data_IF_767533252389
#
_entry.id   IF_767533252389
#
_cell.length_a   1.000
_cell.length_b   1.000
_cell.length_c   1.000
_cell.angle_alpha   90.00
_cell.angle_beta   90.00
_cell.angle_gamma   90.00
#
_symmetry.space_group_name_H-M   'P 1'
#
loop_
_entity.id
_entity.type
_entity.pdbx_description
1 polymer ?
#
# COMPACT_ATOMS: atom_id res chain seq x y z
N UNK A 1 4.30 16.87 -19.44
CA UNK A 1 4.34 16.03 -18.74
C UNK A 1 6.14 16.01 -18.50
N UNK A 2 6.69 16.08 -17.07
CA UNK A 2 8.44 15.69 -17.23
C UNK A 2 8.41 14.52 -17.70
N UNK A 3 9.35 13.95 -18.49
CA UNK A 3 9.63 12.48 -19.11
C UNK A 3 10.79 12.00 -18.17
N UNK A 4 11.05 11.00 -17.87
CA UNK A 4 11.23 10.13 -17.40
C UNK A 4 12.53 8.68 -17.58
N UNK A 5 13.23 9.00 -18.10
CA UNK A 5 14.09 7.70 -19.04
C UNK A 5 15.38 6.76 -18.32
N UNK A 6 15.21 5.75 -18.04
CA UNK A 6 15.68 4.69 -16.94
C UNK A 6 16.49 3.91 -17.79
N UNK A 7 17.91 3.90 -17.88
CA UNK A 7 18.59 3.08 -18.59
C UNK A 7 19.26 2.06 -17.88
N UNK A 8 18.81 0.48 -18.39
CA UNK A 8 19.43 -0.89 -17.76
C UNK A 8 20.47 -1.07 -18.29
N UNK A 9 21.93 -0.87 -17.76
CA UNK A 9 23.02 -1.49 -18.21
C UNK A 9 22.99 -2.89 -18.29
N UNK A 10 23.98 -3.28 -19.73
CA UNK A 10 23.92 -5.00 -20.28
C UNK A 10 25.12 -5.05 -19.39
N UNK A 11 24.92 -6.06 -18.52
CA UNK A 11 26.77 -6.79 -18.19
C UNK A 11 27.07 -7.81 -18.81
N UNK A 12 28.28 -7.51 -19.36
CA UNK A 12 29.04 -8.39 -19.81
C UNK A 12 30.08 -9.26 -18.77
N UNK A 13 29.92 -10.25 -19.05
CA UNK A 13 30.65 -11.50 -18.28
C UNK A 13 30.02 -12.48 -16.80
N UNK A 14 30.08 -13.42 -16.74
CA UNK A 14 29.80 -14.42 -15.93
C UNK A 14 29.18 -14.38 -14.66
N UNK A 15 28.96 -13.39 -13.85
CA UNK A 15 27.96 -13.07 -12.82
C UNK A 15 26.91 -13.94 -13.02
N UNK A 16 26.48 -14.54 -12.02
CA UNK A 16 24.83 -15.30 -12.34
C UNK A 16 23.58 -14.51 -12.14
N UNK A 17 23.10 -14.54 -13.87
CA UNK A 17 22.22 -13.57 -14.29
C UNK A 17 20.79 -13.56 -12.99
N UNK A 18 20.71 -14.40 -12.27
CA UNK A 18 20.00 -13.94 -10.77
C UNK A 18 20.49 -12.83 -10.00
N UNK A 19 21.42 -12.96 -9.65
CA UNK A 19 22.04 -11.69 -9.03
C UNK A 19 22.35 -10.59 -9.71
N UNK A 20 22.68 -10.09 -10.73
CA UNK A 20 22.43 -9.12 -11.68
C UNK A 20 21.14 -8.57 -11.71
N UNK A 21 19.84 -9.42 -11.64
CA UNK A 21 18.02 -8.92 -11.65
C UNK A 21 18.04 -8.59 -10.47
N UNK A 22 18.63 -8.80 -9.25
CA UNK A 22 18.41 -8.72 -7.80
C UNK A 22 18.65 -7.50 -7.91
N UNK A 23 20.27 -7.03 -8.56
CA UNK A 23 20.96 -5.38 -8.09
C UNK A 23 19.57 -4.64 -8.93
N UNK A 24 19.65 -4.91 -10.29
CA UNK A 24 18.50 -4.23 -11.13
C UNK A 24 17.24 -4.02 -10.17
N UNK A 25 15.93 -5.15 -9.49
CA UNK A 25 15.23 -4.83 -8.64
C UNK A 25 15.75 -4.15 -8.04
N UNK A 26 16.20 -4.25 -6.85
CA UNK A 26 16.50 -2.92 -6.16
C UNK A 26 17.03 -1.70 -6.36
N UNK A 27 17.48 -1.48 -7.48
CA UNK A 27 17.87 0.04 -8.05
C UNK A 27 16.43 0.50 -8.15
N UNK A 28 15.44 -0.25 -9.23
CA UNK A 28 14.54 0.34 -10.14
C UNK A 28 13.62 0.69 -8.55
N UNK A 29 13.50 -0.24 -7.42
CA UNK A 29 12.77 0.25 -6.76
C UNK A 29 13.17 1.21 -5.68
N UNK A 30 14.44 1.85 -5.71
CA UNK A 30 14.71 2.80 -4.93
C UNK A 30 14.75 4.28 -6.14
N UNK A 31 14.24 3.72 -7.37
CA UNK A 31 14.03 4.79 -8.04
C UNK A 31 12.19 5.17 -7.83
N UNK A 32 12.26 3.85 -8.40
CA UNK A 32 10.45 4.17 -8.15
C UNK A 32 10.02 3.91 -6.90
N UNK A 33 10.44 4.90 -6.08
CA UNK A 33 10.24 5.00 -4.49
C UNK A 33 8.34 5.36 -3.93
N UNK A 34 7.68 5.31 -4.83
CA UNK A 34 6.22 5.63 -4.50
C UNK A 34 5.49 4.50 -5.20
N UNK A 35 4.61 4.36 -4.48
CA UNK A 35 3.05 3.21 -5.14
C UNK A 35 2.25 3.81 -6.45
N UNK A 36 2.95 5.01 -6.89
CA UNK A 36 2.81 6.31 -7.83
C UNK A 36 3.33 6.07 -9.32
N UNK A 37 4.58 5.92 -8.85
CA UNK A 37 5.57 6.05 -9.95
C UNK A 37 5.54 4.85 -10.70
N UNK A 38 4.28 4.71 -11.84
CA UNK A 38 4.45 3.69 -12.67
C UNK A 38 5.17 3.54 -13.75
N UNK A 39 6.12 3.20 -14.10
CA UNK A 39 6.50 2.84 -15.51
C UNK A 39 5.37 2.57 -16.64
N UNK A 40 6.06 3.48 -17.50
CA UNK A 40 4.68 3.74 -18.75
C UNK A 40 5.36 2.75 -20.11
N UNK A 41 6.08 2.12 -20.07
CA UNK A 41 6.72 1.44 -21.19
C UNK A 41 8.33 1.09 -20.78
N UNK A 42 8.27 -0.54 -21.29
CA UNK A 42 9.91 -0.81 -21.58
C UNK A 42 10.10 -0.94 -23.29
N UNK A 43 11.30 -0.02 -22.91
CA UNK A 43 11.75 -0.07 -24.36
C UNK A 43 13.10 -1.11 -24.67
N UNK A 44 13.43 -1.69 -25.79
CA UNK A 44 14.09 -2.46 -26.27
C UNK A 44 15.15 -2.29 -27.28
N UNK A 45 16.19 -1.65 -27.11
CA UNK A 45 17.51 -1.13 -28.39
C UNK A 45 18.25 -2.37 -29.03
N UNK A 46 18.18 -2.19 -29.96
CA UNK A 46 18.51 -3.07 -30.96
C UNK A 46 18.80 -2.73 -32.60
N UNK A 47 20.20 -3.18 -33.08
CA UNK A 47 20.34 -2.92 -34.04
C UNK A 47 19.72 -3.96 -35.50
N UNK A 48 18.93 -3.04 -36.13
CA UNK A 48 18.07 -3.71 -37.02
C UNK A 48 18.27 -4.35 -38.43
N UNK A 49 19.67 -4.83 -38.28
CA UNK A 49 20.32 -5.20 -39.38
C UNK A 49 20.92 -6.67 -38.77
N UNK A 50 20.39 -6.98 -37.25
CA UNK A 50 20.84 -7.67 -36.59
C UNK A 50 20.39 -9.71 -36.92
N UNK A 51 20.89 -10.46 -37.79
CA UNK A 51 20.54 -11.53 -38.27
C UNK A 51 19.77 -12.36 -36.66
N UNK A 52 20.57 -12.11 -36.08
CA UNK A 52 20.51 -13.39 -34.60
C UNK A 52 21.05 -12.27 -33.40
N UNK A 53 20.09 -12.81 -32.42
CA UNK A 53 20.58 -12.21 -30.54
C UNK A 53 21.19 -13.61 -30.12
N UNK A 54 22.60 -13.90 -29.11
CA UNK A 54 22.48 -14.70 -28.82
C UNK A 54 21.63 -15.62 -27.61
N UNK A 55 21.68 -16.41 -27.23
CA UNK A 55 20.64 -16.84 -25.97
C UNK A 55 20.87 -16.17 -25.13
N UNK A 56 22.05 -15.65 -24.40
CA UNK A 56 22.43 -15.25 -23.04
C UNK A 56 21.24 -13.55 -23.55
N UNK A 57 21.07 -12.85 -24.50
CA UNK A 57 20.68 -11.74 -24.86
C UNK A 57 19.17 -12.08 -24.62
N UNK A 58 19.11 -13.12 -25.44
CA UNK A 58 17.18 -13.30 -24.89
C UNK A 58 16.55 -13.33 -23.95
N UNK A 59 17.55 -14.63 -23.20
CA UNK A 59 17.32 -14.33 -21.59
C UNK A 59 17.47 -12.89 -20.77
N UNK A 60 18.26 -12.55 -21.13
CA UNK A 60 18.51 -10.75 -20.20
C UNK A 60 16.70 -10.20 -20.57
N UNK A 61 16.59 -10.53 -21.98
CA UNK A 61 15.62 -9.66 -22.42
C UNK A 61 13.83 -10.11 -21.77
N UNK A 62 14.03 -11.62 -21.63
CA UNK A 62 13.02 -11.98 -20.78
C UNK A 62 12.94 -12.13 -19.29
N UNK A 63 14.27 -12.01 -18.90
CA UNK A 63 14.29 -11.90 -17.22
C UNK A 63 14.14 -10.10 -16.85
N UNK A 64 14.35 -9.47 -17.81
CA UNK A 64 13.62 -8.02 -17.33
C UNK A 64 12.25 -7.68 -17.18
N UNK A 65 11.42 -8.98 -18.63
CA UNK A 65 10.25 -8.55 -18.53
C UNK A 65 9.61 -9.17 -16.79
N UNK A 66 10.33 -10.03 -16.79
CA UNK A 66 9.77 -10.97 -15.43
C UNK A 66 10.33 -9.62 -14.16
N UNK A 67 10.71 -8.66 -14.09
CA UNK A 67 10.57 -8.25 -13.33
C UNK A 67 9.56 -6.99 -12.80
N UNK A 68 8.53 -7.40 -13.61
CA UNK A 68 7.53 -6.16 -13.69
C UNK A 68 6.08 -7.28 -13.90
N UNK A 69 4.93 -6.72 -13.04
CA UNK A 69 3.59 -7.36 -12.76
C UNK A 69 3.19 -7.37 -14.19
N UNK A 70 2.23 -8.73 -14.58
CA UNK A 70 1.42 -9.19 -15.73
C UNK A 70 0.31 -8.70 -15.54
N UNK A 71 -0.42 -7.61 -15.84
CA UNK A 71 -1.89 -7.20 -15.51
C UNK A 71 -2.37 -7.24 -16.98
N UNK A 72 -1.86 -7.17 -17.93
CA UNK A 72 -1.80 -7.39 -19.35
C UNK A 72 -0.61 -7.41 -20.51
N UNK A 73 -1.17 -7.77 -21.47
CA UNK A 73 0.68 -8.38 -22.32
C UNK A 73 1.42 -7.25 -22.25
N UNK A 74 2.10 -7.25 -22.02
CA UNK A 74 3.18 -6.66 -22.27
C UNK A 74 4.22 -5.66 -23.28
N UNK A 75 3.15 -5.34 -24.63
CA UNK A 75 4.32 -5.90 -25.57
C UNK A 75 5.32 -4.46 -25.88
N UNK A 76 6.26 -5.29 -25.59
CA UNK A 76 7.57 -4.20 -25.43
C UNK A 76 8.00 -3.29 -26.22
N UNK A 77 7.94 -1.94 -26.32
CA UNK A 77 8.53 -1.19 -27.23
C UNK A 77 10.12 -1.69 -27.84
N UNK A 78 10.26 -1.13 -29.21
CA UNK A 78 11.57 -1.90 -29.76
C UNK A 78 11.60 -0.32 -30.64
N UNK A 79 13.27 0.13 -29.94
CA UNK A 79 14.27 1.33 -30.84
C UNK A 79 15.18 0.53 -31.70
N UNK A 80 15.01 0.58 -33.04
CA UNK A 80 16.16 -0.04 -34.25
C UNK A 80 17.17 0.59 -34.71
N UNK A 81 17.85 0.92 -33.90
CA UNK A 81 18.87 1.51 -34.55
C UNK A 81 19.69 1.00 -35.68
N UNK A 82 20.66 1.80 -36.61
CA UNK A 82 21.10 1.65 -37.43
C UNK A 82 20.35 0.68 -38.84
N UNK A 83 18.83 1.39 -38.51
CA UNK A 83 17.77 0.88 -39.62
C UNK A 83 17.99 1.55 -41.11
N UNK A 84 19.36 1.87 -42.01
CA UNK A 84 19.68 2.73 -42.93
C UNK A 84 19.60 1.88 -44.35
N UNK A 85 19.43 0.34 -44.29
CA UNK A 85 20.18 -0.54 -44.90
C UNK A 85 19.58 -1.59 -44.93
N UNK A 86 17.93 -1.85 -45.09
CA UNK A 86 17.20 -3.09 -45.75
C UNK A 86 15.93 -3.13 -44.54
N UNK A 87 15.52 -4.85 -44.65
CA UNK A 87 14.55 -4.93 -43.70
C UNK A 87 15.16 -5.51 -42.28
N UNK A 88 14.49 -4.86 -41.22
CA UNK A 88 15.20 -5.18 -39.68
C UNK A 88 14.79 -6.90 -39.24
N UNK A 89 15.87 -7.58 -39.65
CA UNK A 89 15.29 -9.19 -39.76
C UNK A 89 15.47 -9.14 -38.36
N UNK A 90 16.27 -8.66 -37.18
CA UNK A 90 16.30 -8.72 -35.81
C UNK A 90 14.45 -8.14 -35.80
N UNK A 91 13.57 -8.31 -36.30
CA UNK A 91 11.92 -8.11 -35.40
C UNK A 91 11.38 -9.67 -35.78
N UNK A 92 11.64 -10.29 -37.12
CA UNK A 92 11.22 -11.47 -37.17
C UNK A 92 12.18 -12.82 -35.88
N UNK A 93 13.50 -12.40 -35.91
CA UNK A 93 13.92 -13.40 -35.45
C UNK A 93 13.18 -13.24 -33.78
N UNK A 94 13.31 -11.67 -33.12
CA UNK A 94 12.62 -11.95 -32.03
C UNK A 94 10.97 -12.63 -31.77
N UNK A 95 10.26 -12.20 -32.81
CA UNK A 95 9.28 -13.19 -32.97
C UNK A 95 9.23 -14.56 -33.10
N UNK A 96 10.04 -15.34 -33.38
CA UNK A 96 10.71 -16.72 -33.44
C UNK A 96 11.28 -17.39 -31.95
N UNK A 97 11.41 -15.97 -31.34
CA UNK A 97 11.58 -16.41 -30.11
C UNK A 97 10.97 -16.31 -29.22
N UNK A 98 9.10 -16.25 -29.72
CA UNK A 98 8.67 -15.53 -28.32
C UNK A 98 8.53 -14.64 -27.85
N UNK A 99 9.11 -13.68 -28.26
CA UNK A 99 9.35 -12.42 -27.55
C UNK A 99 8.40 -11.66 -28.17
N UNK A 100 7.38 -10.82 -27.75
CA UNK A 100 6.16 -10.30 -27.83
C UNK A 100 6.29 -8.68 -27.55
N UNK A 101 6.32 -8.09 -29.32
CA UNK A 101 6.80 -7.02 -29.81
C UNK A 101 5.73 -6.19 -29.62
N UNK A 102 5.81 -4.71 -29.58
CA UNK A 102 4.85 -3.40 -29.16
C UNK A 102 5.28 -3.04 -30.51
N UNK A 103 5.32 -1.38 -30.76
CA UNK A 103 5.69 -0.94 -31.82
C UNK A 103 7.02 -0.62 -32.09
N UNK A 104 7.58 -0.73 -33.02
CA UNK A 104 8.99 -0.68 -33.31
C UNK A 104 9.16 0.71 -34.11
N UNK A 105 10.43 1.31 -33.36
CA UNK A 105 10.25 2.83 -34.20
C UNK A 105 12.14 2.75 -34.68
N UNK A 106 12.48 2.78 -35.94
CA UNK A 106 13.44 2.51 -36.68
C UNK A 106 14.19 3.42 -36.80
N UNK A 107 15.32 4.00 -36.03
CA UNK A 107 16.27 5.20 -35.57
C UNK A 107 17.60 5.42 -36.28
N UNK A 108 17.76 5.97 -36.94
CA UNK A 108 19.18 6.29 -37.95
C UNK A 108 19.97 7.33 -36.56
N UNK A 109 20.85 6.72 -35.54
CA UNK A 109 21.45 7.50 -35.22
C UNK A 109 22.78 8.26 -35.95
N UNK A 110 22.77 7.34 -36.82
CA UNK A 110 23.70 8.38 -37.95
C UNK A 110 23.81 9.71 -37.69
N UNK A 111 22.62 10.47 -37.55
CA UNK A 111 21.94 11.93 -38.12
C UNK A 111 22.63 12.78 -36.89
N UNK A 112 23.09 11.94 -35.77
CA UNK A 112 23.29 12.63 -34.59
C UNK A 112 25.16 13.33 -34.70
N UNK A 113 25.56 12.55 -35.37
CA UNK A 113 26.81 12.54 -35.68
C UNK A 113 27.84 13.38 -36.54
N UNK A 114 27.05 13.88 -37.66
CA UNK A 114 27.43 14.99 -38.48
C UNK A 114 26.17 15.82 -39.23
N UNK A 115 26.42 16.88 -40.21
CA UNK A 115 25.95 17.55 -40.84
C UNK A 115 26.28 16.97 -42.51
N UNK A 116 24.96 16.16 -43.24
CA UNK A 116 24.95 16.55 -44.81
C UNK A 116 23.55 16.65 -44.88
N UNK A 117 23.43 16.44 -46.21
CA UNK A 117 21.98 16.38 -46.68
C UNK A 117 21.01 14.89 -46.77
N UNK A 118 22.27 14.54 -46.77
CA UNK A 118 21.81 12.61 -46.39
C UNK A 118 21.16 12.64 -44.98
N UNK A 119 22.11 13.20 -43.73
CA UNK A 119 22.09 12.94 -42.52
C UNK A 119 20.61 13.75 -42.28
N UNK A 120 20.22 15.29 -43.09
CA UNK A 120 18.98 15.67 -42.34
C UNK A 120 17.67 14.83 -42.77
N UNK A 121 17.93 14.29 -44.12
CA UNK A 121 16.57 13.30 -44.12
C UNK A 121 16.84 12.29 -43.31
N UNK A 122 17.85 11.55 -43.06
CA UNK A 122 17.72 10.46 -41.26
C UNK A 122 16.80 11.37 -40.02
N UNK A 123 17.86 12.84 -40.27
CA UNK A 123 17.32 13.36 -38.86
C UNK A 123 15.82 13.43 -38.94
N UNK A 124 14.83 14.27 -39.97
CA UNK A 124 13.70 14.34 -39.79
C UNK A 124 12.97 13.00 -40.36
N UNK A 125 13.26 11.62 -40.14
CA UNK A 125 13.07 10.09 -40.16
C UNK A 125 12.87 9.86 -38.62
N UNK A 126 13.80 10.18 -38.16
CA UNK A 126 13.66 9.78 -36.65
C UNK A 126 13.28 10.97 -35.54
N UNK A 127 13.32 12.02 -35.97
CA UNK A 127 12.34 12.92 -35.50
C UNK A 127 10.92 12.35 -35.32
N UNK A 128 10.25 11.95 -36.42
CA UNK A 128 9.29 11.89 -36.72
C UNK A 128 9.02 10.40 -36.27
N UNK A 129 9.59 9.64 -35.64
CA UNK A 129 9.82 8.12 -35.12
C UNK A 129 9.43 8.41 -33.13
N UNK A 130 10.29 9.85 -33.05
CA UNK A 130 10.40 9.71 -31.44
C UNK A 130 9.08 10.78 -31.39
N UNK A 131 8.64 11.79 -32.27
CA UNK A 131 7.34 12.36 -31.84
C UNK A 131 6.15 11.37 -31.99
N UNK A 132 5.79 10.25 -32.82
CA UNK A 132 4.65 9.09 -32.73
C UNK A 132 5.23 8.61 -31.31
N UNK A 133 6.26 8.13 -31.07
CA UNK A 133 6.63 7.51 -29.35
C UNK A 133 6.10 8.37 -28.79
N UNK A 134 6.28 9.60 -28.66
CA UNK A 134 6.02 10.96 -27.23
C UNK A 134 4.43 10.72 -27.44
N UNK A 135 4.34 10.84 -28.42
CA UNK A 135 2.29 11.05 -28.75
C UNK A 135 1.61 9.84 -28.14
N UNK A 136 2.30 8.59 -28.70
CA UNK A 136 1.49 7.06 -28.10
C UNK A 136 1.74 7.36 -26.48
N UNK A 137 2.65 7.51 -25.99
CA UNK A 137 2.49 7.67 -24.81
C UNK A 137 2.15 8.90 -24.03
N UNK A 138 1.54 9.79 -24.13
CA UNK A 138 0.26 11.14 -24.16
C UNK A 138 -0.79 10.59 -24.15
N UNK A 139 -1.41 9.99 -25.09
CA UNK A 139 -2.52 9.24 -25.97
C UNK A 139 -3.20 7.69 -25.28
N UNK A 140 -2.20 6.60 -25.25
CA UNK A 140 -2.64 6.02 -24.52
C UNK A 140 -2.73 5.70 -23.34
N UNK A 141 -4.49 5.79 -22.85
CA UNK A 141 -5.30 5.67 -22.41
C UNK A 141 -5.18 4.28 -21.57
N UNK A 142 -4.38 3.21 -22.07
CA UNK A 142 -4.35 1.80 -21.94
C UNK A 142 -2.69 1.31 -21.37
N UNK A 143 -2.38 3.21 -20.56
CA UNK A 143 -1.10 2.36 -19.89
C UNK A 143 -0.66 1.55 -19.29
N UNK A 144 -0.09 0.43 -19.31
CA UNK A 144 0.21 -0.80 -18.53
C UNK A 144 1.25 -0.42 -17.65
N UNK A 145 0.38 -0.09 -16.78
CA UNK A 145 1.36 0.49 -15.01
C UNK A 145 1.97 -0.88 -14.78
N UNK A 146 3.08 -0.82 -15.12
CA UNK A 146 4.30 -2.03 -15.14
C UNK A 146 4.82 -1.32 -13.68
N UNK A 147 4.30 -2.25 -12.81
CA UNK A 147 5.01 -2.28 -11.83
C UNK A 147 5.82 -3.29 -11.50
N UNK A 148 6.55 -3.40 -10.71
CA UNK A 148 8.01 -4.51 -10.10
C UNK A 148 7.04 -5.17 -9.06
N UNK A 149 7.86 -6.69 -9.93
CA UNK A 149 7.09 -7.44 -9.15
C UNK A 149 8.04 -7.60 -7.90
N UNK A 150 7.49 -7.89 -6.67
CA UNK A 150 8.05 -8.08 -5.05
C UNK A 150 8.88 -9.04 -4.91
N UNK A 151 9.63 -9.82 -5.45
CA UNK A 151 10.22 -10.92 -5.16
C UNK A 151 10.49 -11.23 -3.89
N UNK A 152 11.57 -10.36 -3.72
CA UNK A 152 12.64 -10.28 -2.66
C UNK A 152 12.35 -9.36 -1.26
N UNK A 153 11.01 -9.70 -0.15
CA UNK A 153 11.60 -9.08 0.43
C UNK A 153 11.90 -9.97 1.49
N UNK A 154 12.95 -9.04 2.30
CA UNK A 154 13.72 -10.19 2.92
C UNK A 154 12.86 -10.83 4.40
N UNK A 155 13.27 -11.76 4.64
CA UNK A 155 12.44 -12.80 5.87
C UNK A 155 12.46 -11.54 7.26
N UNK A 156 13.82 -10.38 7.26
CA UNK A 156 13.45 -9.54 8.24
C UNK A 156 12.64 -8.24 7.98
N UNK A 157 12.80 -7.90 6.89
CA UNK A 157 11.71 -7.03 6.53
C UNK A 157 10.25 -7.55 6.36
N UNK A 158 10.12 -9.14 5.72
CA UNK A 158 8.68 -9.30 6.26
C UNK A 158 8.57 -9.04 7.90
N UNK A 159 9.24 -9.52 8.31
CA UNK A 159 8.72 -9.06 10.11
C UNK A 159 8.96 -8.03 11.00
N UNK A 160 9.53 -6.95 10.67
CA UNK A 160 9.34 -5.88 10.73
C UNK A 160 7.76 -5.29 10.36
N UNK A 161 7.29 -5.74 9.00
CA UNK A 161 6.25 -5.04 8.62
C UNK A 161 4.82 -5.82 8.80
N UNK A 162 4.94 -7.27 9.90
CA UNK A 162 4.30 -7.55 10.36
C UNK A 162 4.26 -7.03 12.07
N UNK A 163 5.02 -6.31 12.45
CA UNK A 163 5.23 -6.29 13.73
C UNK A 163 4.97 -4.62 14.22
N UNK A 164 5.06 -3.93 12.66
CA UNK A 164 4.55 -2.66 12.34
C UNK A 164 2.68 -2.69 12.54
N UNK A 165 2.13 -3.81 11.70
CA UNK A 165 0.82 -4.07 11.23
C UNK A 165 0.18 -4.31 13.11
N UNK A 166 0.95 -5.47 13.77
CA UNK A 166 0.89 -5.46 15.07
C UNK A 166 0.46 -4.95 16.32
N UNK A 167 1.46 -3.23 15.77
CA UNK A 167 1.65 -2.26 16.81
C UNK A 167 0.64 -1.37 16.46
N UNK A 168 -0.09 -1.11 15.19
CA UNK A 168 -1.35 -0.17 14.70
C UNK A 168 -2.68 -0.52 14.97
N UNK A 169 -2.62 -1.67 14.94
CA UNK A 169 -4.01 -2.20 15.08
C UNK A 169 -4.64 -1.96 16.39
N UNK A 170 -4.17 -2.05 17.81
CA UNK A 170 -4.50 -2.10 19.01
C UNK A 170 -4.24 -0.40 19.33
N UNK A 171 -3.29 0.36 18.67
CA UNK A 171 -3.67 2.33 18.30
C UNK A 171 -4.71 2.49 18.00
N UNK A 172 -4.84 2.10 16.61
CA UNK A 172 -6.06 2.08 15.78
C UNK A 172 -7.97 2.11 17.03
N UNK A 173 -7.71 0.83 18.05
CA UNK A 173 -9.13 0.52 18.24
C UNK A 173 -9.11 1.81 19.44
N UNK A 174 -8.15 2.21 20.07
CA UNK A 174 -7.58 3.47 21.15
C UNK A 174 -8.62 4.47 20.49
N UNK A 175 -7.82 4.79 19.53
CA UNK A 175 -7.88 6.28 18.93
C UNK A 175 -9.20 6.03 18.35
N UNK A 176 -9.91 5.14 18.04
CA UNK A 176 -11.65 5.03 17.41
C UNK A 176 -11.78 5.15 18.49
N UNK A 177 -11.84 4.45 20.05
CA UNK A 177 -12.51 4.71 21.01
C UNK A 177 -12.77 6.20 21.52
N UNK A 178 -11.32 7.25 21.47
CA UNK A 178 -11.58 7.88 21.89
C UNK A 178 -12.46 9.09 21.14
N UNK A 179 -12.17 8.88 19.70
CA UNK A 179 -13.12 9.61 18.80
C UNK A 179 -14.48 9.65 18.86
N UNK A 180 -15.18 8.28 19.38
CA UNK A 180 -16.22 8.31 19.92
C UNK A 180 -16.67 8.33 21.08
N UNK A 181 -15.54 8.99 22.21
CA UNK A 181 -16.19 9.54 22.99
C UNK A 181 -16.23 11.34 23.03
N UNK A 182 -15.40 12.00 22.51
CA UNK A 182 -15.38 13.27 21.92
C UNK A 182 -16.98 13.16 21.18
N UNK A 183 -17.27 12.66 20.00
CA UNK A 183 -18.28 12.88 19.30
C UNK A 183 -19.31 12.89 20.13
N UNK A 184 -19.53 11.75 21.01
CA UNK A 184 -20.50 11.52 22.20
C UNK A 184 -20.70 12.83 23.16
N UNK A 185 -19.58 13.40 23.43
CA UNK A 185 -19.45 15.04 24.11
C UNK A 185 -20.01 15.80 23.20
N UNK A 186 -19.77 16.11 21.94
CA UNK A 186 -20.31 17.27 20.83
C UNK A 186 -21.77 16.84 21.28
N UNK A 187 -22.19 15.99 21.07
CA UNK A 187 -23.61 15.67 20.49
C UNK A 187 -24.48 15.80 21.98
N UNK A 188 -23.96 15.20 22.82
CA UNK A 188 -24.69 15.64 24.18
C UNK A 188 -24.64 17.10 24.46
N UNK A 189 -23.49 17.96 24.17
CA UNK A 189 -23.59 19.49 24.45
C UNK A 189 -24.74 20.09 23.54
N UNK A 190 -24.54 19.66 22.44
CA UNK A 190 -25.67 20.29 21.23
C UNK A 190 -27.29 20.28 21.83
N UNK A 191 -27.26 18.87 22.25
CA UNK A 191 -28.60 18.58 22.59
C UNK A 191 -29.20 19.08 23.68
N UNK A 192 -27.79 19.29 24.51
CA UNK A 192 -28.31 20.52 25.99
C UNK A 192 -27.97 21.46 26.21
N UNK A 193 -27.80 22.68 24.97
CA UNK A 193 -27.22 23.39 24.78
C UNK A 193 -27.57 24.66 26.29
N UNK A 194 -29.57 24.67 26.11
CA UNK A 194 -29.89 25.36 26.62
C UNK A 194 -30.08 25.27 27.88
N UNK A 195 -29.94 24.22 28.33
CA UNK A 195 -29.65 23.19 30.42
C UNK A 195 -28.13 23.92 30.73
N UNK A 196 -26.99 24.05 29.66
CA UNK A 196 -25.85 23.93 29.96
C UNK A 196 -25.59 26.31 30.11
N UNK A 197 -26.30 26.35 29.58
CA UNK A 197 -25.85 27.97 29.25
C UNK A 197 -27.18 28.49 30.23
N UNK A 198 -28.11 28.27 30.75
CA UNK A 198 -28.91 28.71 31.88
C UNK A 198 -28.41 28.29 33.50
N UNK A 199 -27.87 27.03 33.43
CA UNK A 199 -27.74 26.19 34.89
C UNK A 199 -26.00 26.30 34.94
N UNK A 200 -25.36 26.07 34.33
CA UNK A 200 -23.92 25.83 34.07
C UNK A 200 -23.28 24.56 34.32
N UNK A 201 -24.52 23.57 35.48
CA UNK A 201 -24.30 22.57 35.85
C UNK A 201 -24.91 21.37 35.05
N UNK A 202 -24.08 21.32 34.16
CA UNK A 202 -24.87 19.74 33.23
C UNK A 202 -23.63 18.85 33.72
N UNK A 203 -24.49 17.33 33.97
CA UNK A 203 -23.84 16.36 34.28
C UNK A 203 -24.52 15.23 33.63
N UNK A 204 -23.85 14.27 32.93
CA UNK A 204 -24.23 13.04 31.88
C UNK A 204 -23.52 11.66 32.11
N UNK A 205 -23.40 11.01 31.89
CA UNK A 205 -23.10 9.78 31.66
C UNK A 205 -22.62 9.14 30.51
N UNK A 206 -21.28 8.57 30.76
CA UNK A 206 -20.37 8.62 29.75
C UNK A 206 -19.71 6.83 29.85
N UNK A 207 -19.99 6.06 28.75
CA UNK A 207 -19.06 4.49 28.57
C UNK A 207 -17.88 4.72 28.04
N UNK A 208 -16.44 4.90 28.64
CA UNK A 208 -15.32 4.81 28.91
C UNK A 208 -14.76 3.50 28.24
N UNK A 209 -14.35 3.25 27.52
CA UNK A 209 -13.54 2.05 27.05
C UNK A 209 -11.59 2.11 27.11
N UNK A 210 -11.72 1.32 28.43
CA UNK A 210 -10.08 1.45 28.91
C UNK A 210 -9.75 -0.13 28.52
N UNK A 211 -8.72 0.48 27.57
CA UNK A 211 -7.73 -0.58 26.98
C UNK A 211 -6.75 -1.19 27.65
N UNK A 212 -6.26 -2.63 28.29
CA UNK A 212 -5.33 -2.78 29.25
C UNK A 212 -5.01 -3.75 28.29
N UNK A 213 -3.04 -3.89 27.80
CA UNK A 213 -2.55 -4.80 27.57
C UNK A 213 -2.29 -5.70 28.85
N UNK A 214 -2.06 -6.99 28.21
CA UNK A 214 -2.21 -8.19 29.19
C UNK A 214 -0.86 -9.23 28.96
N UNK A 215 0.13 -9.20 29.49
CA UNK A 215 1.34 -10.10 28.96
C UNK A 215 0.56 -11.95 29.63
N UNK A 216 0.87 -12.53 28.29
CA UNK A 216 1.06 -13.89 28.52
C UNK A 216 1.53 -14.69 29.47
N UNK A 217 1.58 -15.90 29.77
CA UNK A 217 2.43 -16.47 30.66
C UNK A 217 3.38 -17.14 29.94
N UNK A 218 4.66 -16.87 30.31
CA UNK A 218 5.59 -17.81 29.29
C UNK A 218 5.73 -18.90 28.63
N UNK A 219 5.98 -18.76 27.21
CA UNK A 219 5.83 -20.27 26.74
C UNK A 219 4.39 -19.99 26.16
N UNK A 220 3.38 -18.59 26.05
CA UNK A 220 1.65 -19.15 25.68
C UNK A 220 1.73 -17.49 24.91
N UNK A 221 1.42 -17.49 23.17
CA UNK A 221 0.99 -16.58 22.74
C UNK A 221 -0.18 -16.63 21.81
N UNK A 222 -0.93 -15.37 21.35
CA UNK A 222 -2.20 -15.28 20.54
C UNK A 222 -1.08 -15.31 19.15
N UNK A 223 -2.15 -16.31 18.01
CA UNK A 223 -1.77 -16.70 16.77
C UNK A 223 -2.77 -15.49 16.03
N UNK A 224 -2.34 -14.54 15.42
CA UNK A 224 -2.83 -12.91 15.47
C UNK A 224 -2.80 -13.15 13.69
N UNK A 225 -4.14 -13.05 12.53
CA UNK A 225 -4.12 -12.80 11.63
C UNK A 225 -4.03 -11.62 11.39
N UNK A 226 -2.83 -10.95 10.78
CA UNK A 226 -2.71 -9.09 10.31
C UNK A 226 -3.17 -9.34 9.42
N UNK A 227 -3.68 -10.18 8.04
CA UNK A 227 -4.82 -9.64 7.07
C UNK A 227 -6.08 -9.32 7.84
N UNK A 228 -6.64 -10.47 8.16
CA UNK A 228 -8.07 -9.72 9.04
C UNK A 228 -7.99 -9.37 10.49
N UNK A 229 -7.27 -8.76 10.96
CA UNK A 229 -6.98 -8.00 12.55
C UNK A 229 -7.82 -8.89 13.28
N UNK A 230 -7.89 -10.55 13.07
CA UNK A 230 -8.16 -11.33 14.20
C UNK A 230 -7.52 -12.17 14.97
N UNK A 231 -7.24 -12.41 15.82
CA UNK A 231 -7.26 -13.66 16.59
C UNK A 231 -7.44 -15.05 16.55
N UNK A 232 -6.61 -15.83 15.78
CA UNK A 232 -6.91 -16.83 15.30
C UNK A 232 -6.98 -17.92 16.53
N UNK A 233 -5.67 -17.99 17.39
CA UNK A 233 -5.95 -18.75 18.64
C UNK A 233 -5.31 -18.37 19.47
N UNK A 234 -6.33 -18.52 20.81
CA UNK A 234 -5.44 -17.79 22.22
C UNK A 234 -4.39 -18.55 22.80
N UNK A 235 -4.25 -19.78 23.00
CA UNK A 235 -3.20 -20.39 23.47
C UNK A 235 -2.26 -21.32 22.44
N UNK A 236 -1.56 -20.51 22.01
CA UNK A 236 -0.21 -20.88 20.92
C UNK A 236 1.01 -21.35 21.87
N UNK A 237 1.55 -22.47 21.58
CA UNK A 237 2.72 -23.02 22.73
C UNK A 237 4.13 -22.82 21.68
N UNK A 238 3.76 -22.35 20.33
CA UNK A 238 4.72 -22.26 19.57
C UNK A 238 5.16 -20.97 19.57
N UNK A 239 6.58 -20.33 19.70
CA UNK A 239 7.07 -19.18 19.93
C UNK A 239 7.55 -18.26 18.25
N UNK A 240 7.90 -18.95 17.78
CA UNK A 240 8.52 -19.22 16.35
C UNK A 240 7.41 -18.78 15.55
N UNK A 241 7.42 -17.94 14.84
CA UNK A 241 6.65 -17.05 13.48
C UNK A 241 6.49 -18.56 12.33
N UNK A 242 7.71 -19.06 12.04
CA UNK A 242 8.11 -19.32 11.10
C UNK A 242 7.75 -21.16 11.44
N UNK A 243 7.44 -21.64 12.96
CA UNK A 243 6.52 -22.57 13.07
C UNK A 243 5.12 -23.09 13.07
N UNK A 244 4.66 -21.47 12.68
CA UNK A 244 2.84 -21.60 13.06
C UNK A 244 2.08 -22.31 11.66
N UNK A 245 2.73 -23.16 10.45
CA UNK A 245 2.44 -24.46 10.01
C UNK A 245 1.31 -25.58 10.73
N UNK A 246 2.23 -25.29 12.13
CA UNK A 246 1.78 -26.44 13.17
C UNK A 246 0.90 -25.72 13.93
N UNK A 247 0.34 -24.35 13.89
CA UNK A 247 -0.15 -24.41 14.78
C UNK A 247 -1.74 -24.84 14.64
N UNK A 248 -2.36 -25.06 15.51
CA UNK A 248 -4.25 -25.75 15.89
C UNK A 248 -4.73 -25.51 14.75
N UNK A 249 -5.06 -24.01 14.47
CA UNK A 249 -5.54 -22.96 13.46
C UNK A 249 -4.97 -23.17 12.17
N UNK A 250 -3.93 -24.26 11.83
CA UNK A 250 -3.86 -24.20 10.50
C UNK A 250 -3.93 -25.54 9.76
N UNK A 251 -4.17 -25.40 8.68
CA UNK A 251 -4.55 -27.08 7.77
C UNK A 251 -4.47 -26.79 6.66
N UNK A 252 -2.73 -27.55 6.07
CA UNK A 252 -2.72 -27.49 4.73
C UNK A 252 -2.02 -26.18 4.36
N UNK A 253 -1.22 -25.15 5.74
CA UNK A 253 -0.70 -24.11 4.76
C UNK A 253 -1.78 -22.98 5.49
N UNK A 254 -3.09 -23.36 5.41
CA UNK A 254 -4.28 -22.13 5.71
C UNK A 254 -4.92 -22.12 6.64
N UNK A 255 -4.95 -21.06 7.10
CA UNK A 255 -5.53 -20.51 8.41
C UNK A 255 -7.43 -21.17 8.32
N UNK A 256 -7.98 -21.90 8.89
CA UNK A 256 -9.46 -22.46 9.63
C UNK A 256 -10.43 -21.63 10.06
N UNK A 257 -10.06 -20.63 11.09
CA UNK A 257 -10.34 -20.05 12.06
C UNK A 257 -10.60 -18.48 10.90
N UNK A 258 -9.98 -17.84 10.47
CA UNK A 258 -10.12 -16.44 10.34
C UNK A 258 -11.02 -16.32 8.86
N UNK A 259 -11.45 -14.93 8.70
CA UNK A 259 -12.22 -15.76 7.89
C UNK A 259 -12.03 -15.74 6.41
N UNK A 260 -10.89 -14.87 5.62
CA UNK A 260 -10.08 -15.07 4.84
C UNK A 260 -9.65 -16.45 4.48
N UNK A 261 -9.04 -17.76 5.72
CA UNK A 261 -8.85 -18.60 5.08
C UNK A 261 -7.13 -18.23 4.94
N UNK A 262 -6.86 -17.26 5.33
CA UNK A 262 -5.04 -16.56 5.30
C UNK A 262 -4.00 -17.91 5.42
N UNK A 263 -3.44 -17.83 4.56
CA UNK A 263 -1.62 -18.73 4.61
C UNK A 263 -1.56 -18.32 6.23
N UNK A 264 -0.78 -19.47 6.29
CA UNK A 264 0.10 -19.64 7.49
C UNK A 264 1.18 -18.00 8.11
N UNK A 265 1.80 -17.87 7.11
CA UNK A 265 2.73 -16.89 7.29
C UNK A 265 1.71 -15.25 7.55
N UNK A 266 0.86 -14.81 7.28
CA UNK A 266 0.76 -14.21 7.76
C UNK A 266 -0.14 -13.77 9.07
N UNK A 267 0.34 -14.59 9.84
CA UNK A 267 -0.14 -14.81 10.99
C UNK A 267 0.87 -14.68 11.45
N UNK A 268 0.94 -13.70 12.84
CA UNK A 268 2.26 -13.68 14.16
C UNK A 268 1.57 -14.05 15.50
N UNK A 269 2.76 -14.47 16.39
CA UNK A 269 2.74 -14.72 17.55
C UNK A 269 2.92 -13.75 18.19
N UNK A 270 1.67 -13.55 19.46
CA UNK A 270 2.10 -11.90 19.90
C UNK A 270 2.25 -12.85 21.72
N UNK A 271 2.53 -12.12 22.30
CA UNK A 271 3.11 -12.60 23.63
C UNK A 271 2.00 -12.01 24.49
N UNK A 272 1.11 -11.43 24.17
CA UNK A 272 0.05 -10.68 24.96
C UNK A 272 -1.41 -10.12 24.40
N UNK A 273 -2.48 -9.70 25.01
CA UNK A 273 -3.76 -9.27 24.53
C UNK A 273 -4.23 -8.46 25.15
N UNK A 274 -5.15 -7.68 24.16
CA UNK A 274 -5.62 -6.34 24.72
C UNK A 274 -6.83 -6.43 25.29
N UNK A 275 -7.36 -6.40 26.63
CA UNK A 275 -8.92 -6.46 27.70
C UNK A 275 -8.93 -4.76 27.04
N UNK A 276 -10.81 -5.17 26.52
CA UNK A 276 -11.18 -3.84 26.71
C UNK A 276 -12.22 -3.97 28.18
N UNK A 277 -12.29 -3.29 28.93
CA UNK A 277 -13.67 -2.66 29.87
C UNK A 277 -14.05 -1.53 30.14
N UNK A 278 -15.64 -1.72 29.55
CA UNK A 278 -16.36 -0.42 29.78
C UNK A 278 -16.58 -0.37 31.00
N UNK A 279 -16.37 1.08 31.36
CA UNK A 279 -16.38 2.04 32.89
C UNK A 279 -17.60 3.21 32.59
N UNK A 280 -18.84 2.47 33.41
CA UNK A 280 -19.77 3.78 33.43
C UNK A 280 -19.05 4.96 34.29
N UNK A 281 -18.90 6.23 33.87
CA UNK A 281 -18.31 7.34 34.47
C UNK A 281 -19.42 8.30 34.29
N UNK A 282 -19.78 9.72 35.79
CA UNK A 282 -20.68 10.77 34.92
C UNK A 282 -19.66 11.43 35.40
N UNK A 283 -19.76 12.54 34.29
CA UNK A 283 -19.14 13.59 34.41
C UNK A 283 -19.82 15.34 33.90
N UNK A 284 -19.05 16.28 34.63
CA UNK A 284 -19.95 17.27 34.24
C UNK A 284 -19.10 18.04 33.07
N UNK A 285 -19.74 18.81 32.29
CA UNK A 285 -19.70 19.95 31.32
C UNK A 285 -18.18 20.54 31.97
N UNK A 286 -18.78 21.20 33.26
CA UNK A 286 -18.18 22.09 33.87
C UNK A 286 -16.14 21.55 33.87
N UNK A 287 -16.24 20.24 34.47
CA UNK A 287 -14.88 19.77 35.04
C UNK A 287 -14.21 19.59 33.37
N UNK A 288 -14.94 18.53 32.35
CA UNK A 288 -14.32 18.27 31.08
C UNK A 288 -13.75 19.95 30.33
N UNK A 289 -14.60 20.81 30.17
CA UNK A 289 -14.03 22.15 29.59
C UNK A 289 -12.89 22.60 30.36
N UNK A 290 -12.49 23.05 31.83
CA UNK A 290 -11.96 23.23 32.11
C UNK A 290 -10.63 22.48 32.34
N UNK A 291 -10.63 20.78 32.57
CA UNK A 291 -9.49 19.97 31.90
C UNK A 291 -9.06 20.54 30.81
N UNK A 292 -10.05 20.95 29.87
CA UNK A 292 -9.59 20.96 28.41
C UNK A 292 -9.11 22.47 28.01
N UNK A 293 -9.36 23.48 28.74
CA UNK A 293 -8.84 24.85 28.70
C UNK A 293 -7.56 24.55 29.62
N UNK A 294 -7.40 23.96 30.23
CA UNK A 294 -5.67 23.75 31.13
C UNK A 294 -5.05 23.38 30.48
N UNK A 295 -5.30 22.07 30.00
CA UNK A 295 -4.61 21.41 28.52
C UNK A 295 -3.86 22.49 27.01
N UNK A 296 -4.81 23.07 26.73
CA UNK A 296 -4.41 23.98 25.81
C UNK A 296 -4.27 25.46 26.16
N UNK A 297 -4.13 25.50 27.30
CA UNK A 297 -3.71 27.36 27.81
C UNK A 297 -4.48 27.97 27.73
N UNK A 298 -6.38 28.00 27.21
CA UNK A 298 -6.92 29.03 26.36
C UNK A 298 -8.18 28.61 27.27
N UNK A 299 -9.26 30.12 27.32
CA UNK A 299 -10.37 30.04 28.07
C UNK A 299 -11.29 30.51 27.01
N UNK A 300 -12.50 29.07 26.67
CA UNK A 300 -13.33 29.47 25.71
C UNK A 300 -14.82 29.37 26.28
N UNK A 301 -15.54 30.18 25.50
CA UNK A 301 -16.88 30.48 25.43
C UNK A 301 -18.04 28.93 24.82
N UNK A 302 -18.95 28.68 25.07
CA UNK A 302 -19.27 27.66 24.39
C UNK A 302 -19.31 27.20 23.40
N UNK A 303 -19.81 27.93 22.35
CA UNK A 303 -19.69 27.67 20.88
C UNK A 303 -18.36 27.40 20.61
N UNK A 304 -17.32 28.31 21.30
CA UNK A 304 -15.74 28.12 21.16
C UNK A 304 -15.52 26.58 21.18
N UNK A 305 -15.56 26.23 22.63
CA UNK A 305 -14.97 24.90 22.70
C UNK A 305 -16.10 23.71 21.90
N UNK A 306 -17.16 23.64 21.50
CA UNK A 306 -17.38 22.69 20.54
C UNK A 306 -16.86 22.53 19.22
N UNK A 307 -16.38 24.61 19.06
CA UNK A 307 -15.54 24.01 17.53
C UNK A 307 -14.42 23.40 17.60
N UNK A 308 -13.38 23.81 18.91
CA UNK A 308 -12.23 23.45 19.16
C UNK A 308 -12.81 21.77 19.57
N UNK A 309 -13.73 21.28 20.38
CA UNK A 309 -13.88 19.74 20.04
C UNK A 309 -14.11 18.97 18.63
N UNK A 310 -14.86 19.59 17.63
CA UNK A 310 -15.15 19.52 16.17
C UNK A 310 -13.85 19.26 15.77
N UNK A 311 -12.97 20.37 15.85
CA UNK A 311 -11.40 20.32 15.12
C UNK A 311 -10.60 18.97 15.73
N UNK A 312 -10.77 18.89 16.71
CA UNK A 312 -10.14 17.62 17.58
C UNK A 312 -10.29 16.46 16.90
N UNK A 313 -11.87 16.51 16.27
CA UNK A 313 -12.40 14.90 15.48
C UNK A 313 -11.95 15.18 14.63
N UNK A 314 -11.37 16.50 13.70
CA UNK A 314 -11.24 16.22 12.26
C UNK A 314 -9.46 15.83 12.25
N UNK A 315 -8.91 16.39 13.57
CA UNK A 315 -7.53 16.20 13.46
C UNK A 315 -6.98 14.44 14.11
N UNK A 316 -8.46 13.83 14.65
CA UNK A 316 -7.94 12.35 15.19
C UNK A 316 -8.65 11.71 13.73
N UNK A 317 -9.73 11.92 13.10
CA UNK A 317 -9.63 11.22 11.78
C UNK A 317 -8.51 11.51 10.58
N UNK A 318 -8.09 12.64 10.52
CA UNK A 318 -6.48 12.78 10.21
C UNK A 318 -5.84 11.46 10.28
N UNK A 319 -5.32 11.51 11.56
CA UNK A 319 -4.42 10.40 12.10
C UNK A 319 -5.15 8.91 12.13
N UNK A 320 -6.29 8.66 12.41
CA UNK A 320 -6.84 7.26 12.38
C UNK A 320 -6.46 6.82 10.52
N UNK A 321 -7.04 7.76 9.61
CA UNK A 321 -7.13 7.85 8.10
C UNK A 321 -5.17 7.43 7.76
N UNK A 322 -4.54 8.36 8.28
CA UNK A 322 -2.97 7.81 8.06
C UNK A 322 -2.43 6.31 8.89
N UNK A 323 -3.05 6.08 9.86
CA UNK A 323 -2.86 4.58 10.57
C UNK A 323 -3.48 3.56 9.54
N UNK A 324 -4.76 3.55 9.52
CA UNK A 324 -5.12 2.56 8.74
C UNK A 324 -4.73 2.52 7.31
N UNK A 325 -4.21 3.44 6.88
CA UNK A 325 -3.51 3.75 5.24
C UNK A 325 -2.11 2.67 5.40
N UNK A 326 -1.76 3.61 6.16
CA UNK A 326 0.00 2.49 6.35
C UNK A 326 -0.51 1.15 6.80
N UNK A 327 -1.30 0.86 7.65
CA UNK A 327 -1.92 -0.87 7.82
C UNK A 327 -1.98 -1.36 5.99
N UNK A 328 -3.34 -0.54 5.38
CA UNK A 328 -3.48 -1.36 4.04
C UNK A 328 -2.29 -0.93 3.34
N UNK A 329 -1.22 -0.18 2.85
CA UNK A 329 0.08 -0.15 2.36
C UNK A 329 0.71 -1.75 2.56
N UNK A 330 1.04 -1.52 4.15
CA UNK A 330 1.72 -2.84 4.81
C UNK A 330 1.08 -4.09 4.31
N UNK A 331 0.14 -4.33 4.59
CA UNK A 331 -1.12 -5.49 3.86
C UNK A 331 -0.88 -5.85 2.57
N UNK A 332 -0.95 -5.42 1.99
CA UNK A 332 -0.47 -4.89 0.18
C UNK A 332 0.61 -5.16 -0.20
N UNK A 333 1.93 -4.64 0.60
CA UNK A 333 3.38 -5.03 0.50
C UNK A 333 3.85 -6.44 0.47
N UNK A 334 3.20 -7.53 1.79
CA UNK A 334 3.11 -8.09 2.11
C UNK A 334 2.37 -9.39 0.60
N UNK A 335 1.47 -9.14 0.30
CA UNK A 335 0.72 -9.75 -0.13
C UNK A 335 1.58 -9.79 -2.11
N UNK A 336 2.11 -8.95 -2.43
CA UNK A 336 2.64 -8.34 -3.11
C UNK A 336 3.88 -9.70 -3.78
N UNK A 337 4.04 -10.36 -2.56
CA UNK A 337 4.56 -11.35 -2.74
C UNK A 337 4.10 -12.91 -2.99
N UNK A 338 2.74 -13.14 -3.48
CA UNK A 338 1.91 -13.92 -4.03
C UNK A 338 2.49 -14.26 -5.09
N UNK A 339 1.87 -15.33 -5.79
CA UNK A 339 1.98 -15.30 -7.08
C UNK A 339 0.69 -14.76 -7.78
N UNK A 340 -0.31 -14.58 -6.83
CA UNK A 340 -1.74 -13.78 -7.70
C UNK A 340 -1.74 -12.96 -6.44
N UNK A 341 -1.21 -11.23 -5.81
CA UNK A 341 -2.02 -10.97 -5.07
C UNK A 341 -3.19 -10.10 -5.23
N UNK A 342 -3.81 -10.41 -3.75
CA UNK A 342 -4.98 -9.68 -3.97
C UNK A 342 -4.71 -8.66 -2.66
N UNK A 343 -4.44 -7.47 -3.47
CA UNK A 343 -3.91 -5.92 -3.52
C UNK A 343 -5.76 -5.53 -2.50
N UNK A 344 -6.11 -4.99 -1.20
CA UNK A 344 -6.86 -4.40 -0.65
C UNK A 344 -6.79 -2.44 -1.11
N UNK A 345 -7.91 -2.33 -1.26
CA UNK A 345 -8.25 -0.57 -0.98
C UNK A 345 -8.20 -0.45 0.64
N UNK A 346 -8.19 0.96 0.63
CA UNK A 346 -8.49 1.37 2.32
C UNK A 346 -9.61 0.90 3.10
N UNK A 347 -10.43 0.97 2.07
CA UNK A 347 -12.27 0.55 2.17
C UNK A 347 -12.43 -0.71 2.99
N UNK A 348 -11.94 -1.61 1.51
CA UNK A 348 -11.69 -2.96 2.00
C UNK A 348 -10.81 -3.26 3.13
N UNK A 349 -9.88 -2.61 3.82
CA UNK A 349 -8.99 -3.06 4.96
C UNK A 349 -10.18 -2.18 5.68
N UNK A 350 -10.76 -1.86 5.57
CA UNK A 350 -11.73 -1.38 6.98
C UNK A 350 -12.63 -2.05 7.53
N UNK A 351 -13.31 -2.86 6.15
CA UNK A 351 -14.29 -4.01 6.26
C UNK A 351 -13.68 -5.33 6.57
N UNK A 352 -12.32 -5.41 6.68
CA UNK A 352 -11.60 -6.41 7.28
C UNK A 352 -11.62 -6.31 9.07
N UNK A 353 -11.58 -5.22 9.26
CA UNK A 353 -11.28 -4.41 10.95
C UNK A 353 -13.06 -4.05 11.39
N UNK A 354 -14.13 -3.90 10.35
CA UNK A 354 -15.18 -4.34 11.55
C UNK A 354 -15.53 -5.46 11.23
N UNK A 355 -15.35 -6.47 10.42
CA UNK A 355 -15.68 -7.84 10.52
C UNK A 355 -14.92 -8.59 11.72
N UNK A 356 -13.44 -7.83 11.84
CA UNK A 356 -12.73 -8.63 13.54
C UNK A 356 -13.55 -7.89 14.40
N UNK A 357 -14.30 -6.83 14.78
CA UNK A 357 -14.85 -6.19 15.92
C UNK A 357 -16.06 -7.02 15.95
N UNK A 358 -17.04 -7.22 14.91
CA UNK A 358 -18.45 -7.88 15.01
C UNK A 358 -18.15 -9.52 15.23
N UNK A 359 -16.77 -10.36 15.22
CA UNK A 359 -16.58 -11.54 15.84
C UNK A 359 -16.31 -11.87 17.02
N UNK A 360 -15.17 -10.72 17.60
CA UNK A 360 -14.57 -10.33 18.69
C UNK A 360 -15.64 -10.01 19.99
N UNK A 361 -16.37 -9.26 19.24
CA UNK A 361 -17.50 -8.13 20.38
C UNK A 361 -17.02 -8.42 21.45
N UNK A 362 -15.88 -7.35 21.33
CA UNK A 362 -14.88 -6.84 23.08
C UNK A 362 -15.77 -5.52 23.20
N UNK A 363 -15.55 -5.11 24.33
CA UNK A 363 -16.54 -4.14 25.13
C UNK A 363 -16.27 -2.46 24.19
N UNK A 364 -17.47 -1.84 23.87
CA UNK A 364 -17.38 -1.14 23.21
C UNK A 364 -17.04 -1.48 21.80
N UNK A 365 -17.61 -2.52 21.31
CA UNK A 365 -17.73 -2.93 19.62
C UNK A 365 -18.24 -2.26 18.66
N UNK A 366 -19.65 -1.99 19.10
CA UNK A 366 -21.00 -1.35 18.16
C UNK A 366 -20.10 0.31 18.00
N UNK A 367 -19.64 0.44 18.87
CA UNK A 367 -19.14 2.78 19.00
C UNK A 367 -17.65 2.19 17.99
N UNK A 368 -17.10 1.43 17.88
CA UNK A 368 -15.89 0.99 17.31
C UNK A 368 -16.22 0.96 15.77
N UNK A 369 -17.33 0.20 15.35
CA UNK A 369 -17.93 -0.05 14.17
C UNK A 369 -18.26 0.95 13.50
N UNK A 370 -19.44 2.25 14.18
CA UNK A 370 -19.67 3.04 14.03
C UNK A 370 -18.13 4.41 13.71
N UNK A 371 -17.48 4.26 14.43
CA UNK A 371 -16.17 5.22 14.03
C UNK A 371 -15.63 4.57 12.44
N UNK A 372 -15.70 3.40 12.54
CA UNK A 372 -14.82 2.78 11.46
C UNK A 372 -15.68 3.23 10.39
N UNK A 373 -17.03 3.27 10.29
CA UNK A 373 -18.16 3.81 9.06
C UNK A 373 -17.62 5.11 8.86
N UNK A 374 -17.82 6.27 9.61
CA UNK A 374 -17.21 7.20 9.87
C UNK A 374 -16.20 7.86 8.60
N UNK A 375 -14.72 6.98 9.18
CA UNK A 375 -13.44 6.95 8.69
C UNK A 375 -13.47 6.40 7.35
N UNK A 376 -14.68 6.00 6.80
CA UNK A 376 -14.58 5.16 5.77
C UNK A 376 -15.51 6.97 4.69
N UNK A 377 -16.30 7.28 5.56
CA UNK A 377 -16.65 8.68 4.57
C UNK A 377 -16.06 9.54 4.86
N UNK A 378 -15.40 9.88 5.69
CA UNK A 378 -13.72 11.03 6.15
C UNK A 378 -13.15 10.73 4.73
N UNK A 379 -12.65 9.35 4.62
CA UNK A 379 -11.99 8.84 3.45
C UNK A 379 -12.50 9.22 2.11
N UNK A 380 -13.45 9.15 2.00
CA UNK A 380 -14.20 9.34 0.50
C UNK A 380 -14.29 11.20 0.30
N UNK A 381 -14.95 11.72 1.15
CA UNK A 381 -14.33 13.13 1.45
C UNK A 381 -13.00 13.76 0.80
N UNK A 382 -12.11 13.15 1.22
CA UNK A 382 -10.57 13.85 1.28
C UNK A 382 -10.63 13.42 -0.24
N UNK A 383 -10.90 12.28 -1.04
CA UNK A 383 -10.40 11.88 -2.47
C UNK A 383 -10.88 12.89 -3.74
N UNK A 384 -12.40 12.89 -2.63
CA UNK A 384 -12.89 14.20 -3.78
C UNK A 384 -12.95 15.35 -3.61
N UNK A 385 -12.02 16.66 -3.03
CA UNK A 385 -11.42 17.74 -2.74
C UNK A 385 -10.28 17.63 -3.99
N UNK A 386 -10.57 18.05 -5.05
CA UNK A 386 -9.34 18.28 -5.74
C UNK A 386 -8.52 19.70 -4.92
N UNK A 387 -7.06 18.82 -5.09
CA UNK A 387 -5.94 20.26 -4.87
C UNK A 387 -5.82 21.63 -5.85
#
# INVERSE_FOLDING_TARGET
MPLMFIDIPRTEGSTELEEHMEKISEQLTSVLKSEEQQLHCICFVAQANNFSLSNEQIEYFQSVEHLFESTSTTDMNCFLTFADSGPAYVKEYLKSRNIRLGTSYDVNCSAFYGKSKTFSLYWESTTTYFEEFFRRLETDQNTTSLRLKSKNITPERREEIKSDIAKLHPEVKEELNKLGEIKFQVKTYEENKDDIQLHGNFSFQIDEIVQKKIDLPAGKHVTNCLQCSFICHDDCAIPDDDGKKGCVAMNNGFCTVCINKCEWWFHKNIPFIYEYKCIHVTKSYQEMKSSYEQEKGVTLEFEEYLEYLTKDIKELLGLLHGKVKKITDCKNYLQRTQENPLVKSFDETIDDMINAEKNSKEHGFERRIEMYEELKEYSNMIRLRPN
#
